data_IF_657274837094
#
_entry.id   IF_657274837094
#
_cell.length_a   1.000
_cell.length_b   1.000
_cell.length_c   1.000
_cell.angle_alpha   90.00
_cell.angle_beta   90.00
_cell.angle_gamma   90.00
#
_symmetry.space_group_name_H-M   'P 1'
#
loop_
_entity.id
_entity.type
_entity.pdbx_description
1 polymer ?
#
# COMPACT_ATOMS: atom_id res chain seq x y z
N UNK A 1 18.37 -3.13 -7.35
CA UNK A 1 18.59 -2.34 -9.11
C UNK A 1 17.10 -2.19 -9.66
N UNK A 2 16.32 -1.01 -9.07
CA UNK A 2 15.33 -0.75 -9.73
C UNK A 2 14.76 -0.20 -10.91
N UNK A 3 14.59 -1.21 -11.76
CA UNK A 3 14.49 -0.37 -13.18
C UNK A 3 13.05 0.38 -13.37
N UNK A 4 12.92 1.45 -12.68
CA UNK A 4 11.37 2.09 -13.36
C UNK A 4 10.92 2.30 -14.46
N UNK A 5 10.25 1.03 -14.50
CA UNK A 5 9.17 0.59 -15.96
C UNK A 5 8.55 2.09 -15.98
N UNK A 6 8.95 2.49 -17.27
CA UNK A 6 8.41 3.43 -18.27
C UNK A 6 6.59 2.94 -17.91
N UNK A 7 5.52 3.27 -17.54
CA UNK A 7 4.00 3.19 -17.18
C UNK A 7 3.64 2.58 -18.66
N UNK A 8 4.10 3.58 -19.83
CA UNK A 8 3.33 3.57 -21.21
C UNK A 8 4.19 1.79 -21.37
N UNK A 9 4.78 1.27 -21.20
CA UNK A 9 5.84 -0.23 -21.48
C UNK A 9 5.34 -1.15 -20.75
N UNK A 10 4.23 -0.68 -20.17
CA UNK A 10 3.27 -2.13 -19.14
C UNK A 10 2.10 -2.15 -19.86
N UNK A 11 2.32 -3.83 -19.98
CA UNK A 11 0.89 -4.32 -20.60
C UNK A 11 0.46 -5.37 -19.73
N UNK A 12 -0.77 -4.99 -19.96
CA UNK A 12 -1.67 -6.23 -19.04
C UNK A 12 -2.05 -7.41 -19.61
N UNK A 13 -0.96 -8.68 -19.10
CA UNK A 13 -1.07 -9.86 -19.70
C UNK A 13 -2.66 -10.60 -19.86
N UNK A 14 -3.29 -10.82 -21.15
CA UNK A 14 -4.70 -11.27 -20.79
C UNK A 14 -5.62 -9.83 -20.49
N UNK A 15 -5.38 -8.65 -20.09
CA UNK A 15 -6.22 -7.84 -19.89
C UNK A 15 -7.14 -7.76 -18.69
N UNK A 16 -6.59 -8.82 -17.56
CA UNK A 16 -7.05 -9.37 -16.09
C UNK A 16 -6.39 -8.79 -15.47
N UNK A 17 -7.66 -7.98 -14.39
CA UNK A 17 -7.61 -7.67 -13.21
C UNK A 17 -8.15 -8.27 -12.00
N UNK A 18 -7.30 -9.35 -11.31
CA UNK A 18 -7.65 -10.06 -10.45
C UNK A 18 -8.14 -9.20 -9.05
N UNK A 19 -9.30 -9.44 -8.13
CA UNK A 19 -9.72 -8.81 -6.45
C UNK A 19 -9.32 -10.57 -6.09
N UNK A 20 -8.97 -9.68 -4.66
CA UNK A 20 -8.82 -11.43 -3.61
C UNK A 20 -9.17 -10.10 -2.01
N UNK A 21 -9.86 -11.23 -1.28
CA UNK A 21 -10.15 -10.60 -0.18
C UNK A 21 -9.71 -10.77 0.96
N UNK A 22 -8.62 -11.65 0.84
CA UNK A 22 -7.26 -11.47 1.71
C UNK A 22 -5.98 -11.02 1.28
N UNK A 23 -4.93 -10.50 2.09
CA UNK A 23 -3.54 -9.78 2.11
C UNK A 23 -3.00 -10.58 2.71
N UNK A 24 -1.75 -11.34 2.91
CA UNK A 24 -1.12 -11.60 4.09
C UNK A 24 0.68 -10.58 3.87
N UNK A 25 0.72 -10.02 4.95
CA UNK A 25 1.73 -9.09 5.31
C UNK A 25 2.81 -9.64 5.97
N UNK A 26 3.96 -9.69 5.68
CA UNK A 26 5.03 -10.24 6.68
C UNK A 26 5.42 -8.87 7.20
N UNK A 27 5.93 -9.32 8.57
CA UNK A 27 6.68 -8.43 9.36
C UNK A 27 7.78 -9.75 10.44
N UNK A 28 8.67 -8.40 11.06
CA UNK A 28 9.71 -9.50 11.85
C UNK A 28 9.29 -8.94 13.27
N UNK A 29 9.11 -9.63 14.19
CA UNK A 29 8.31 -9.12 15.55
C UNK A 29 10.07 -9.22 16.32
N UNK A 30 9.55 -8.66 17.65
CA UNK A 30 11.32 -8.31 18.42
C UNK A 30 11.25 -9.37 18.34
N UNK A 31 11.28 -10.15 18.53
CA UNK A 31 11.98 -11.58 18.94
C UNK A 31 12.74 -12.10 17.93
N UNK A 32 13.10 -10.85 16.75
CA UNK A 32 13.83 -11.68 15.15
C UNK A 32 12.99 -12.79 14.44
N UNK A 33 11.67 -13.27 14.99
CA UNK A 33 11.13 -13.70 14.51
C UNK A 33 9.94 -13.14 12.97
N UNK A 34 9.68 -14.42 12.09
CA UNK A 34 9.17 -13.74 10.84
C UNK A 34 7.61 -14.52 11.27
N UNK A 35 6.77 -13.12 11.04
CA UNK A 35 5.44 -13.31 11.43
C UNK A 35 4.58 -12.80 10.10
N UNK A 36 3.04 -12.98 10.25
CA UNK A 36 2.44 -12.60 9.32
C UNK A 36 1.02 -12.15 9.68
N UNK A 37 0.90 -10.57 9.01
CA UNK A 37 -0.52 -10.51 9.35
C UNK A 37 -1.16 -10.31 8.60
N UNK A 38 -2.81 -10.62 8.89
CA UNK A 38 -3.93 -10.95 7.67
C UNK A 38 -5.07 -10.00 7.73
N UNK A 39 -4.80 -9.22 6.79
CA UNK A 39 -5.61 -8.20 6.38
C UNK A 39 -7.31 -8.60 5.57
N UNK A 40 -8.03 -8.95 5.84
CA UNK A 40 -9.49 -9.22 5.22
C UNK A 40 -10.27 -8.35 5.16
N UNK A 41 -10.62 -8.09 3.37
CA UNK A 41 -11.55 -6.96 3.18
C UNK A 41 -12.99 -6.57 3.86
N UNK A 42 -13.21 -8.33 4.18
CA UNK A 42 -15.00 -7.73 4.67
C UNK A 42 -14.83 -8.17 6.47
N UNK A 43 -13.79 -7.75 6.96
CA UNK A 43 -13.82 -7.79 8.80
C UNK A 43 -13.09 -6.14 9.34
N UNK A 44 -13.38 -5.83 10.44
CA UNK A 44 -12.70 -4.79 10.58
C UNK A 44 -11.50 -4.79 10.82
N UNK A 45 -10.82 -6.21 10.23
CA UNK A 45 -8.66 -5.92 10.25
C UNK A 45 -8.56 -5.23 8.68
N UNK A 46 -9.43 -4.28 8.53
CA UNK A 46 -8.81 -3.44 7.00
C UNK A 46 -8.43 -2.64 7.20
N UNK A 47 -7.81 -1.74 8.18
CA UNK A 47 -7.44 -0.65 8.37
C UNK A 47 -6.01 -0.99 8.85
N UNK A 48 -4.79 0.33 7.73
CA UNK A 48 -3.58 -0.35 7.77
C UNK A 48 -2.59 0.88 8.50
N UNK A 49 -1.39 0.64 8.35
CA UNK A 49 -0.64 1.50 8.67
C UNK A 49 0.55 1.05 7.16
N UNK A 50 0.62 2.70 6.79
CA UNK A 50 1.90 1.96 5.82
C UNK A 50 2.95 3.20 5.71
N UNK A 51 4.20 2.96 5.49
CA UNK A 51 5.48 3.87 5.55
C UNK A 51 5.14 5.06 5.02
N UNK A 52 5.78 5.91 5.23
CA UNK A 52 6.06 6.97 4.30
C UNK A 52 6.85 7.53 4.71
N UNK A 53 7.92 7.89 3.33
CA UNK A 53 9.20 8.05 3.03
C UNK A 53 9.68 9.04 3.86
N UNK A 54 11.25 8.34 4.54
CA UNK A 54 12.37 9.10 5.34
C UNK A 54 12.22 10.23 4.74
N UNK A 55 12.21 11.19 3.55
CA UNK A 55 12.37 12.47 3.56
C UNK A 55 12.24 13.53 4.69
N UNK A 56 11.50 12.82 5.32
CA UNK A 56 11.16 14.30 6.64
C UNK A 56 12.07 14.40 7.64
N UNK A 57 12.86 15.28 7.85
CA UNK A 57 13.99 15.82 9.13
C UNK A 57 13.21 15.16 9.95
N UNK A 58 11.51 15.47 10.31
CA UNK A 58 11.37 14.95 11.40
C UNK A 58 11.41 13.00 12.23
N UNK A 59 11.31 12.42 10.92
CA UNK A 59 11.45 10.76 11.24
C UNK A 59 10.57 9.92 10.80
N UNK A 60 10.20 8.75 10.41
CA UNK A 60 9.54 8.04 10.53
C UNK A 60 8.40 8.28 10.59
N UNK A 61 7.63 9.21 9.35
CA UNK A 61 6.39 9.35 9.23
C UNK A 61 5.30 7.96 8.83
N UNK A 62 4.60 7.59 9.68
CA UNK A 62 3.50 6.93 9.47
C UNK A 62 2.50 7.45 9.03
N UNK A 63 1.37 6.79 7.60
CA UNK A 63 -0.16 6.87 7.65
C UNK A 63 -0.78 6.02 7.76
N UNK A 64 -1.96 6.03 7.77
CA UNK A 64 -2.96 5.35 8.04
C UNK A 64 -4.00 5.22 7.06
N UNK A 65 -4.44 4.22 6.60
CA UNK A 65 -5.61 3.92 5.54
C UNK A 65 -6.39 3.03 6.00
N UNK A 66 -7.47 2.70 5.02
CA UNK A 66 -8.30 1.44 4.72
C UNK A 66 -8.29 1.09 3.67
N UNK A 67 -8.24 -0.38 3.87
CA UNK A 67 -7.94 -1.35 2.46
C UNK A 67 -9.51 -1.22 2.04
N UNK A 68 -9.69 -0.94 0.97
CA UNK A 68 -11.01 -1.11 -0.37
C UNK A 68 -10.85 -2.22 -1.01
N UNK A 69 -9.75 -2.01 -1.74
CA UNK A 69 -9.86 -3.57 -2.36
C UNK A 69 -8.08 -3.76 -2.32
N UNK A 70 -8.28 -5.69 -3.19
CA UNK A 70 -7.20 -5.82 -3.04
C UNK A 70 -6.98 -6.21 -4.30
N UNK A 71 -5.77 -6.30 -5.54
CA UNK A 71 -5.65 -6.12 -6.60
C UNK A 71 -4.04 -7.31 -6.82
N UNK A 72 -4.70 -7.93 -7.90
CA UNK A 72 -3.05 -8.12 -8.51
C UNK A 72 -3.38 -8.75 -10.30
N UNK A 73 -2.36 -7.83 -10.97
CA UNK A 73 -2.65 -8.64 -12.50
C UNK A 73 -1.15 -9.23 -12.90
N UNK A 74 -1.20 -9.81 -14.07
CA UNK A 74 0.14 -9.94 -14.25
C UNK A 74 0.33 -9.39 -15.84
N UNK A 75 1.90 -8.70 -15.72
CA UNK A 75 1.92 -7.59 -16.94
C UNK A 75 3.23 -8.22 -17.12
N UNK A 76 3.59 -7.57 -18.43
CA UNK A 76 5.07 -7.64 -19.31
C UNK A 76 5.27 -6.32 -20.21
N UNK A 77 6.52 -5.97 -19.17
CA UNK A 77 7.19 -4.97 -19.67
C UNK A 77 7.91 -5.38 -21.01
N UNK A 78 7.46 -4.19 -21.95
CA UNK A 78 7.79 -4.58 -23.40
C UNK A 78 8.51 -3.17 -23.95
N UNK A 79 9.42 -2.46 -22.34
CA UNK A 79 10.37 -1.62 -22.48
C UNK A 79 12.05 -1.70 -23.37
N UNK A 80 13.08 -0.49 -23.29
CA UNK A 80 13.81 -0.89 -23.80
C UNK A 80 14.91 -1.82 -22.66
N UNK A 81 15.91 -2.86 -23.29
CA UNK A 81 16.56 -3.39 -22.34
C UNK A 81 15.56 -4.73 -21.89
N UNK A 82 14.30 -4.85 -22.58
CA UNK A 82 13.83 -6.45 -22.41
C UNK A 82 13.82 -7.27 -23.13
N UNK A 83 14.71 -8.42 -21.99
CA UNK A 83 15.22 -9.94 -22.40
C UNK A 83 13.72 -11.01 -22.92
N UNK A 84 12.89 -10.37 -22.26
CA UNK A 84 11.72 -11.64 -22.72
C UNK A 84 10.44 -11.17 -21.88
N UNK A 85 9.42 -11.70 -23.23
CA UNK A 85 7.41 -11.34 -22.55
C UNK A 85 7.27 -12.31 -21.35
N UNK A 86 8.22 -12.22 -20.33
CA UNK A 86 7.93 -12.81 -19.35
C UNK A 86 6.85 -11.83 -18.35
N UNK A 87 5.43 -12.36 -18.58
CA UNK A 87 4.55 -11.91 -17.38
C UNK A 87 5.03 -11.99 -16.16
N UNK A 88 5.03 -10.59 -15.31
CA UNK A 88 5.47 -10.59 -14.00
C UNK A 88 3.86 -10.48 -12.99
N UNK A 89 3.87 -10.89 -12.10
CA UNK A 89 2.68 -10.85 -11.36
C UNK A 89 2.97 -9.64 -10.31
N UNK A 90 2.17 -8.50 -9.90
CA UNK A 90 2.12 -7.40 -8.91
C UNK A 90 0.86 -7.18 -8.61
N UNK A 91 1.37 -6.95 -7.37
CA UNK A 91 0.24 -6.95 -6.10
C UNK A 91 0.33 -5.46 -5.83
N UNK A 92 -1.32 -4.80 -5.99
CA UNK A 92 -1.44 -3.30 -5.48
C UNK A 92 -2.85 -3.23 -4.67
N UNK A 93 -2.75 -2.27 -3.44
CA UNK A 93 -4.01 -2.32 -2.85
C UNK A 93 -4.47 -0.62 -2.65
N UNK A 94 -5.80 -1.11 -3.06
CA UNK A 94 -6.63 0.48 -3.19
C UNK A 94 -7.29 0.99 -1.69
N UNK A 95 -6.55 1.56 -1.31
CA UNK A 95 -7.05 2.41 -0.19
C UNK A 95 -7.92 3.30 0.17
N UNK A 96 -8.58 3.56 1.13
CA UNK A 96 -9.16 5.59 1.22
C UNK A 96 -7.55 5.98 2.81
N UNK A 97 -7.31 7.01 2.67
CA UNK A 97 -6.36 7.62 3.42
C UNK A 97 -7.42 8.46 5.12
N UNK A 98 -6.50 8.66 5.65
CA UNK A 98 -6.84 9.41 6.80
C UNK A 98 -5.89 10.20 6.87
N UNK A 99 -6.92 11.32 7.38
CA UNK A 99 -5.78 12.75 8.39
C UNK A 99 -5.48 12.51 9.58
N UNK A 100 -4.37 12.86 10.01
CA UNK A 100 -3.98 12.26 11.64
C UNK A 100 -4.41 13.93 12.36
N UNK A 101 -4.60 14.12 13.05
CA UNK A 101 -5.00 15.63 13.95
C UNK A 101 -4.11 15.24 15.18
N UNK A 102 -3.28 16.02 15.66
CA UNK A 102 -2.19 16.20 16.75
C UNK A 102 -3.24 17.08 17.57
N UNK A 103 -3.22 16.97 18.74
CA UNK A 103 -4.20 17.71 19.71
C UNK A 103 -2.70 18.54 19.83
N UNK A 104 -2.89 19.77 19.81
CA UNK A 104 -1.87 21.09 20.15
C UNK A 104 -1.23 20.86 21.96
N UNK A 105 -2.04 20.74 22.51
CA UNK A 105 -2.00 20.35 24.15
C UNK A 105 -1.27 19.75 25.05
N UNK A 106 -1.71 18.02 24.20
CA UNK A 106 -1.87 17.27 25.52
C UNK A 106 -0.19 16.29 25.05
N UNK A 107 0.62 16.01 25.87
CA UNK A 107 1.95 15.45 26.08
C UNK A 107 1.63 13.79 25.64
N UNK A 108 0.30 13.03 25.81
CA UNK A 108 0.06 12.14 25.92
C UNK A 108 -1.52 11.77 25.32
N UNK A 109 -2.01 12.70 24.58
CA UNK A 109 -3.14 12.23 23.82
C UNK A 109 -2.64 11.36 22.68
N UNK A 110 -4.38 10.41 22.56
CA UNK A 110 -4.25 9.72 21.37
C UNK A 110 -4.09 10.33 19.80
N UNK A 111 -3.78 10.23 18.86
CA UNK A 111 -3.96 10.75 17.69
C UNK A 111 -5.08 10.50 17.19
N UNK A 112 -6.07 11.46 17.09
CA UNK A 112 -7.27 11.19 16.45
C UNK A 112 -7.29 11.45 15.01
N UNK A 113 -7.97 10.01 14.48
CA UNK A 113 -7.81 9.69 12.93
C UNK A 113 -9.75 9.74 12.07
N UNK A 114 -9.79 10.83 11.58
CA UNK A 114 -11.16 10.43 10.52
C UNK A 114 -10.27 10.41 8.75
N UNK A 115 -11.68 9.91 8.03
CA UNK A 115 -11.38 9.81 7.05
C UNK A 115 -11.02 11.58 5.99
N UNK A 116 -10.50 11.52 5.40
CA UNK A 116 -9.96 13.02 3.93
C UNK A 116 -11.55 12.50 3.39
N UNK A 117 -12.05 13.63 3.13
CA UNK A 117 -13.23 14.37 2.62
C UNK A 117 -13.35 13.37 1.23
N UNK A 118 -14.38 12.73 0.56
CA UNK A 118 -14.50 12.50 -0.60
C UNK A 118 -14.13 13.14 -1.88
N UNK A 119 -14.51 14.60 -1.58
CA UNK A 119 -13.85 15.21 -2.81
C UNK A 119 -12.65 15.86 -3.06
N UNK A 120 -11.93 15.26 -2.00
CA UNK A 120 -10.45 15.33 -2.26
C UNK A 120 -10.00 14.50 -2.98
N UNK A 121 -8.87 15.03 -3.79
CA UNK A 121 -8.18 14.46 -4.97
C UNK A 121 -7.02 13.36 -4.02
N UNK A 122 -6.94 13.61 -3.11
CA UNK A 122 -6.07 12.54 -2.67
C UNK A 122 -6.59 11.22 -1.37
N UNK A 123 -8.09 11.37 -1.05
CA UNK A 123 -8.42 10.50 -0.76
C UNK A 123 -7.97 9.20 -0.71
N UNK A 124 -7.89 8.65 -1.93
CA UNK A 124 -8.01 7.61 -2.50
C UNK A 124 -6.17 7.51 -3.30
N UNK A 125 -6.31 5.99 -2.81
CA UNK A 125 -4.88 5.93 -3.42
C UNK A 125 -4.41 4.11 -3.88
N UNK A 126 -3.58 3.99 -4.63
CA UNK A 126 -2.81 2.57 -4.97
C UNK A 126 -1.63 2.74 -3.87
N UNK A 127 -1.12 1.63 -3.32
CA UNK A 127 0.06 1.19 -1.95
C UNK A 127 0.50 -0.42 -3.20
N UNK A 128 1.77 -0.65 -2.41
CA UNK A 128 2.58 -1.50 -3.07
C UNK A 128 2.09 -2.38 -1.69
N UNK A 129 1.81 -3.61 -1.48
CA UNK A 129 1.55 -3.98 -0.19
C UNK A 129 2.62 -4.13 0.54
N UNK A 130 3.94 -4.04 -0.16
CA UNK A 130 5.19 -4.54 0.91
C UNK A 130 5.54 -2.55 1.78
N UNK A 131 4.62 -1.88 1.27
CA UNK A 131 4.72 -0.77 2.55
C UNK A 131 3.65 -0.82 3.51
N UNK A 132 2.85 -1.82 3.53
CA UNK A 132 2.50 -1.71 5.03
C UNK A 132 3.25 -2.19 6.00
N UNK A 133 3.30 -2.05 6.75
CA UNK A 133 4.17 -1.93 8.16
C UNK A 133 2.95 -3.30 8.98
#
# INVERSE_FOLDING_TARGET
>A
MNLEWDPAQIIFNDGHIYQHHILQVNYTSYDVQRTQDIIHLNTSSNHIMVFASSDDPSGVCVWYAKVLGIYHSNVIYVGPGMVNYQAHRIYFVWVRWYQCFKPTEATNALEELSFLPIDDNNTFGFIDPEDIL
#
